data_IF_473579786912
#
_entry.id   IF_473579786912
#
_cell.length_a   1.000
_cell.length_b   1.000
_cell.length_c   1.000
_cell.angle_alpha   90.00
_cell.angle_beta   90.00
_cell.angle_gamma   90.00
#
_symmetry.space_group_name_H-M   'P 1'
#
loop_
_entity.id
_entity.type
_entity.pdbx_description
1 polymer ?
#
# COMPACT_ATOMS: atom_id res chain seq x y z
N UNK A 1 34.64 -34.19 0.35
CA UNK A 1 33.94 -34.49 1.48
C UNK A 1 32.98 -33.61 2.03
N UNK A 2 33.68 -32.00 2.33
CA UNK A 2 33.27 -30.52 2.26
C UNK A 2 31.88 -30.18 2.13
N UNK A 3 31.97 -30.27 0.62
CA UNK A 3 30.95 -29.58 -0.62
C UNK A 3 29.36 -30.12 0.34
N UNK A 4 29.40 -31.42 0.83
CA UNK A 4 28.15 -31.57 0.95
C UNK A 4 27.26 -31.37 2.19
N UNK A 5 28.49 -31.63 2.93
CA UNK A 5 28.06 -30.52 4.51
C UNK A 5 27.81 -28.80 4.70
N UNK A 6 28.34 -27.92 3.29
CA UNK A 6 27.91 -26.63 3.00
C UNK A 6 26.55 -26.42 3.25
N UNK A 7 26.27 -27.58 1.90
CA UNK A 7 24.76 -27.39 1.37
C UNK A 7 23.69 -27.94 2.12
N UNK A 8 23.70 -28.39 3.32
CA UNK A 8 22.72 -28.88 4.21
C UNK A 8 22.80 -27.78 5.27
N UNK A 9 23.80 -27.18 5.02
CA UNK A 9 23.78 -25.74 6.40
C UNK A 9 23.03 -24.67 6.00
N UNK A 10 23.23 -25.00 4.50
CA UNK A 10 22.63 -23.66 3.28
C UNK A 10 21.03 -23.69 3.11
N UNK A 11 21.00 -24.96 3.01
CA UNK A 11 19.30 -25.41 3.11
C UNK A 11 18.66 -25.27 4.12
N UNK A 12 18.93 -25.17 5.79
CA UNK A 12 18.37 -25.09 7.14
C UNK A 12 18.39 -23.90 7.43
N UNK A 13 18.92 -23.16 6.57
CA UNK A 13 19.51 -21.64 6.67
C UNK A 13 17.86 -20.90 5.98
N UNK A 14 18.21 -21.29 4.68
CA UNK A 14 16.94 -21.70 3.89
C UNK A 14 15.39 -21.59 4.16
N UNK A 15 15.29 -22.44 5.00
CA UNK A 15 13.98 -22.99 5.55
C UNK A 15 13.30 -22.16 6.03
N UNK A 16 14.12 -22.11 7.29
CA UNK A 16 13.82 -21.59 8.51
C UNK A 16 13.75 -19.93 8.15
N UNK A 17 14.04 -19.59 6.80
CA UNK A 17 14.02 -17.87 6.61
C UNK A 17 12.98 -17.64 5.27
N UNK A 18 11.66 -18.57 4.94
CA UNK A 18 10.61 -18.44 4.47
C UNK A 18 9.65 -18.80 5.51
N UNK A 19 9.18 -17.76 5.55
CA UNK A 19 7.87 -17.63 6.77
C UNK A 19 6.89 -18.64 5.53
N UNK A 20 6.12 -19.21 6.74
CA UNK A 20 5.04 -20.60 5.88
C UNK A 20 3.71 -19.74 5.22
N UNK A 21 4.05 -19.35 4.09
CA UNK A 21 3.78 -18.93 2.78
C UNK A 21 2.10 -19.39 2.46
N UNK A 22 1.62 -20.18 3.44
CA UNK A 22 0.61 -21.39 3.38
C UNK A 22 -0.76 -20.45 3.24
N UNK A 23 -0.89 -18.82 3.98
CA UNK A 23 -1.70 -18.14 3.37
C UNK A 23 -0.63 -16.87 2.35
N UNK A 24 -1.00 -16.58 1.37
CA UNK A 24 -0.55 -15.73 0.62
C UNK A 24 -0.72 -14.30 1.60
N UNK A 25 0.43 -13.95 2.24
CA UNK A 25 -0.19 -12.67 3.09
C UNK A 25 -0.82 -11.98 2.49
N UNK A 26 -2.73 -11.69 3.18
CA UNK A 26 -3.41 -10.49 2.57
C UNK A 26 -2.81 -9.29 2.70
N UNK A 27 -2.07 -8.98 1.34
CA UNK A 27 -1.70 -7.64 1.35
C UNK A 27 -3.03 -6.88 1.76
N UNK A 28 -3.43 -5.20 2.14
CA UNK A 28 -4.28 -4.73 2.02
C UNK A 28 -4.78 -4.82 0.74
N UNK A 29 -5.92 -4.05 0.13
CA UNK A 29 -5.97 -4.36 -1.06
C UNK A 29 -5.17 -3.19 -1.48
N UNK A 30 -5.11 -3.25 -2.87
CA UNK A 30 -4.25 -2.29 -3.83
C UNK A 30 -5.27 -1.49 -3.72
N UNK A 31 -5.11 0.19 -3.64
CA UNK A 31 -5.87 1.05 -3.88
C UNK A 31 -5.40 0.97 -5.71
N UNK A 32 -6.59 1.25 -6.47
CA UNK A 32 -6.81 1.41 -7.84
C UNK A 32 -7.79 2.53 -8.13
N UNK A 33 -8.10 3.07 -9.52
CA UNK A 33 -8.67 4.16 -9.55
C UNK A 33 -9.64 4.07 -9.19
N UNK A 34 -10.78 2.65 -9.20
CA UNK A 34 -12.05 2.91 -8.81
C UNK A 34 -12.36 2.52 -7.71
N UNK A 35 -11.41 2.88 -6.51
CA UNK A 35 -11.38 3.07 -5.10
C UNK A 35 -11.57 4.31 -4.60
N UNK A 36 -13.03 4.34 -3.57
CA UNK A 36 -13.58 5.64 -3.25
C UNK A 36 -12.55 6.14 -2.59
N UNK A 37 -12.34 7.80 -2.58
CA UNK A 37 -11.46 8.63 -1.79
C UNK A 37 -11.42 8.32 -0.22
N UNK A 38 -13.42 7.49 0.50
CA UNK A 38 -12.80 7.28 1.64
C UNK A 38 -12.47 6.34 2.31
N UNK A 39 -12.37 5.03 1.19
CA UNK A 39 -11.46 4.09 1.49
C UNK A 39 -9.76 3.97 1.37
N UNK A 40 -10.05 4.95 0.85
CA UNK A 40 -8.12 5.44 0.24
C UNK A 40 -7.81 6.11 1.46
N UNK A 41 -8.44 7.07 1.92
CA UNK A 41 -7.82 8.03 2.59
C UNK A 41 -7.76 7.45 4.17
N UNK A 42 -8.28 6.85 4.43
CA UNK A 42 -8.78 5.15 5.65
C UNK A 42 -7.55 4.37 5.44
N UNK A 43 -7.19 4.25 4.43
CA UNK A 43 -5.94 3.14 4.04
C UNK A 43 -4.88 3.03 5.33
N UNK A 44 -4.21 4.78 5.37
CA UNK A 44 -3.20 5.40 5.97
C UNK A 44 -3.00 6.49 6.50
N UNK A 45 -2.32 6.50 7.34
CA UNK A 45 -1.82 7.59 7.99
C UNK A 45 -1.56 8.78 7.23
N UNK A 46 -0.39 8.20 6.33
CA UNK A 46 0.56 9.03 5.05
C UNK A 46 -0.61 9.04 4.13
N UNK A 47 -1.45 8.74 3.61
CA UNK A 47 -2.60 8.98 3.04
C UNK A 47 -3.17 9.94 3.00
N UNK A 48 -3.37 10.47 4.42
CA UNK A 48 -3.89 11.73 4.29
C UNK A 48 -2.99 13.29 4.46
N UNK A 49 -1.94 12.82 4.60
CA UNK A 49 -0.84 13.92 3.86
C UNK A 49 -0.47 13.71 2.52
N UNK A 50 -1.10 12.97 1.79
CA UNK A 50 -1.18 12.72 0.45
C UNK A 50 -1.95 13.49 -0.35
N UNK A 51 -3.54 13.29 0.39
CA UNK A 51 -4.01 14.29 -0.06
C UNK A 51 -4.37 15.27 0.57
N UNK A 52 -3.74 16.03 1.61
CA UNK A 52 -3.53 17.49 2.36
C UNK A 52 -2.50 18.08 1.25
N UNK A 53 -1.72 17.38 0.79
CA UNK A 53 -0.58 18.23 -0.16
C UNK A 53 -1.21 18.37 -1.42
N UNK A 54 -2.45 17.70 -1.97
CA UNK A 54 -3.05 18.27 -2.82
C UNK A 54 -4.14 18.79 -3.17
N UNK A 55 -4.21 19.56 -1.88
CA UNK A 55 -5.61 20.06 -1.12
C UNK A 55 -6.50 19.31 -1.19
N UNK A 56 -6.71 18.29 -0.91
CA UNK A 56 -7.77 17.66 -1.04
C UNK A 56 -7.88 17.04 0.69
N UNK A 57 -9.30 16.84 0.98
CA UNK A 57 -10.16 17.15 0.33
C UNK A 57 -10.65 18.84 0.63
N UNK A 58 -10.98 19.29 -1.01
CA UNK A 58 -10.80 20.76 -0.85
C UNK A 58 -12.24 21.46 -0.14
N UNK A 59 -13.03 20.46 0.62
CA UNK A 59 -14.07 20.81 0.96
C UNK A 59 -14.14 19.91 2.35
N UNK A 60 -14.38 20.38 3.44
CA UNK A 60 -14.63 19.66 4.70
C UNK A 60 -16.16 19.79 4.74
N UNK A 61 -17.38 20.00 3.93
CA UNK A 61 -18.67 20.53 3.96
C UNK A 61 -19.01 19.69 2.93
N UNK A 62 -18.49 18.63 2.00
CA UNK A 62 -19.10 18.04 0.28
C UNK A 62 -19.37 16.75 0.81
N UNK A 63 -20.43 16.12 1.91
CA UNK A 63 -20.28 14.78 1.49
C UNK A 63 -20.40 14.07 0.25
N UNK A 64 -20.74 14.44 -0.94
CA UNK A 64 -20.78 13.69 -1.94
C UNK A 64 -19.40 13.73 -2.72
N UNK A 65 -18.51 14.52 -2.05
CA UNK A 65 -17.13 13.82 -2.43
C UNK A 65 -16.06 12.78 -1.93
N UNK A 66 -16.28 12.06 -0.77
CA UNK A 66 -15.54 11.31 -0.26
C UNK A 66 -16.18 9.88 -1.13
N UNK A 67 -17.36 9.86 -1.85
CA UNK A 67 -17.41 8.60 -2.10
C UNK A 67 -17.30 8.46 -3.70
N UNK A 68 -17.30 9.16 -4.34
CA UNK A 68 -16.20 9.23 -5.51
C UNK A 68 -14.87 8.68 -5.66
N UNK A 69 -15.06 8.05 -6.70
CA UNK A 69 -13.65 6.94 -6.86
C UNK A 69 -12.28 8.09 -7.35
N UNK A 70 -11.25 7.54 -6.93
CA UNK A 70 -9.57 8.33 -7.24
C UNK A 70 -9.98 8.56 -9.24
N UNK A 71 -10.14 7.90 -9.42
CA UNK A 71 -10.24 8.66 -11.04
C UNK A 71 -11.06 9.75 -11.33
N UNK A 72 -12.02 9.59 -11.07
CA UNK A 72 -12.88 10.82 -11.28
C UNK A 72 -12.57 11.92 -10.50
N UNK A 73 -12.25 11.78 -9.43
CA UNK A 73 -11.12 12.79 -8.85
C UNK A 73 -10.19 13.27 -8.79
N UNK A 74 -9.36 12.57 -10.05
CA UNK A 74 -7.97 12.59 -10.48
C UNK A 74 -8.57 13.32 -11.94
N UNK A 75 -9.82 13.76 -12.43
CA UNK A 75 -9.72 14.16 -13.61
C UNK A 75 -10.34 15.56 -13.56
N UNK A 76 -11.40 15.65 -11.79
CA UNK A 76 -12.15 16.90 -11.68
C UNK A 76 -10.94 17.81 -11.22
N UNK A 77 -10.37 17.46 -9.86
CA UNK A 77 -9.17 18.02 -9.94
C UNK A 77 -7.69 18.43 -10.21
N UNK A 78 -7.58 17.75 -11.47
CA UNK A 78 -6.42 18.12 -12.41
C UNK A 78 -5.24 17.24 -11.90
N UNK A 79 -5.19 16.75 -11.02
CA UNK A 79 -4.38 15.53 -10.49
C UNK A 79 -4.18 14.45 -11.47
N UNK A 80 -2.76 13.93 -11.64
CA UNK A 80 -2.24 12.66 -12.34
C UNK A 80 -2.80 11.59 -11.49
N UNK A 81 -3.22 10.88 -12.33
CA UNK A 81 -4.02 9.83 -11.46
C UNK A 81 -2.85 8.59 -11.74
N UNK A 82 -1.94 8.58 -11.99
CA UNK A 82 -1.10 7.37 -11.92
C UNK A 82 0.33 7.31 -10.83
N UNK A 83 0.36 9.23 -10.86
CA UNK A 83 1.09 9.08 -9.87
C UNK A 83 0.66 9.00 -8.68
N UNK A 84 -0.53 9.41 -8.55
CA UNK A 84 -1.23 9.76 -7.00
C UNK A 84 -1.43 8.20 -6.99
N UNK A 85 -1.98 7.54 -7.84
CA UNK A 85 -2.52 5.82 -7.20
C UNK A 85 -0.84 5.19 -6.68
N UNK A 86 0.59 5.66 -7.44
CA UNK A 86 1.79 5.03 -6.81
C UNK A 86 2.00 5.68 -5.52
N UNK A 87 1.66 6.59 -5.22
CA UNK A 87 1.84 7.49 -4.24
C UNK A 87 1.18 6.77 -3.01
N UNK A 88 -0.01 6.52 -3.38
CA UNK A 88 -1.15 5.49 -2.36
C UNK A 88 -0.97 4.25 -1.68
N UNK A 89 -0.67 3.80 -2.79
CA UNK A 89 0.09 2.43 -2.81
C UNK A 89 1.53 2.12 -1.91
N UNK A 90 2.32 2.82 -2.27
CA UNK A 90 3.71 3.10 -1.56
C UNK A 90 3.57 3.74 -0.09
N UNK A 91 2.53 4.19 0.44
CA UNK A 91 1.90 4.90 1.54
C UNK A 91 1.67 3.02 1.96
N UNK A 92 0.92 2.41 1.32
CA UNK A 92 0.17 1.58 2.54
C UNK A 92 1.49 0.71 2.69
N UNK A 93 2.38 0.23 1.43
CA UNK A 93 3.41 -0.80 1.61
C UNK A 93 4.39 0.15 2.55
N UNK A 94 4.55 0.99 2.86
CA UNK A 94 5.47 1.65 3.88
C UNK A 94 4.83 1.26 5.44
N UNK A 95 3.55 1.70 5.29
CA UNK A 95 2.93 0.95 6.83
C UNK A 95 2.59 -0.40 6.87
N UNK A 96 2.76 -1.10 5.98
CA UNK A 96 2.86 -2.30 6.17
C UNK A 96 4.47 -3.14 6.64
N UNK A 97 5.54 -2.53 6.06
CA UNK A 97 6.96 -2.60 6.47
C UNK A 97 6.89 -1.98 8.18
N UNK A 98 6.48 -1.21 8.42
CA UNK A 98 6.32 -0.84 9.56
C UNK A 98 5.41 -1.92 10.58
N UNK A 99 4.65 -2.50 10.11
CA UNK A 99 3.96 -3.36 11.23
C UNK A 99 4.50 -4.68 11.08
N UNK A 100 5.48 -5.33 10.44
CA UNK A 100 5.59 -6.54 10.21
C UNK A 100 7.20 -6.48 10.49
N UNK A 101 7.89 -5.31 11.02
CA UNK A 101 9.28 -5.10 11.57
C UNK A 101 9.80 -6.31 11.15
N UNK A 102 10.57 -5.99 9.51
CA UNK A 102 11.21 -6.81 8.79
C UNK A 102 12.89 -6.06 9.26
N UNK A 103 13.24 -6.43 10.08
CA UNK A 103 14.53 -6.03 10.87
C UNK A 103 15.80 -6.59 10.37
#
# INVERSE_FOLDING_TARGET
MIRKRLRRMLSKCIDDLVPDISQPPVFPEYIHRNTKIIDALESSKRAKEIFAKRNLPACELCPLRMEETLGEAAKNYGIDEEEWIIELNFAIFCRLQEMFKVS
#
